data_IF_257059619730
#
_entry.id   IF_257059619730
#
_cell.length_a   1.000
_cell.length_b   1.000
_cell.length_c   1.000
_cell.angle_alpha   90.00
_cell.angle_beta   90.00
_cell.angle_gamma   90.00
#
_symmetry.space_group_name_H-M   'P 1'
#
loop_
_entity.id
_entity.type
_entity.pdbx_description
1 polymer ?
#
# COMPACT_ATOMS: atom_id res chain seq x y z
N UNK A 1 -16.67 28.05 45.40
CA UNK A 1 -16.06 26.52 45.32
C UNK A 1 -16.60 25.98 46.31
N UNK A 2 -18.02 24.75 44.96
CA UNK A 2 -18.79 23.87 45.67
C UNK A 2 -18.63 22.79 45.28
N UNK A 3 -18.28 22.32 46.72
CA UNK A 3 -17.41 20.81 46.83
C UNK A 3 -18.90 19.96 46.43
N UNK A 4 -18.58 19.26 45.98
CA UNK A 4 -20.02 18.70 44.54
C UNK A 4 -19.50 17.20 45.56
N UNK A 5 -20.04 16.92 46.79
CA UNK A 5 -19.79 15.29 47.25
C UNK A 5 -20.27 14.67 46.12
N UNK A 6 -19.89 13.40 45.36
CA UNK A 6 -20.73 12.68 44.81
C UNK A 6 -21.94 12.33 45.12
N UNK A 7 -22.87 11.98 44.48
CA UNK A 7 -24.32 11.13 45.04
C UNK A 7 -24.18 9.71 44.99
N UNK A 8 -25.13 9.18 46.25
CA UNK A 8 -24.67 7.69 46.21
C UNK A 8 -24.61 6.82 44.68
N UNK A 9 -25.40 7.26 43.99
CA UNK A 9 -25.82 6.52 42.60
C UNK A 9 -24.00 6.32 41.93
N UNK A 10 -23.57 7.71 42.07
CA UNK A 10 -22.28 8.33 41.28
C UNK A 10 -21.57 7.11 42.57
N UNK A 11 -21.33 7.18 43.51
CA UNK A 11 -20.51 6.26 44.05
C UNK A 11 -20.57 4.65 43.69
N UNK A 12 -21.58 4.42 43.69
CA UNK A 12 -22.42 2.94 43.26
C UNK A 12 -22.07 2.14 41.80
N UNK A 13 -22.12 3.80 40.78
CA UNK A 13 -21.75 3.51 39.36
C UNK A 13 -20.12 3.39 39.22
N UNK A 14 -19.52 4.30 40.01
CA UNK A 14 -17.71 3.94 39.71
C UNK A 14 -17.79 2.38 40.98
N UNK A 15 -17.92 2.18 41.90
CA UNK A 15 -17.75 0.79 42.10
C UNK A 15 -17.67 -0.16 41.39
N UNK A 16 -19.19 -0.33 40.39
CA UNK A 16 -19.25 -1.08 39.47
C UNK A 16 -18.41 -1.00 38.10
N UNK A 17 -18.25 0.31 37.68
CA UNK A 17 -17.67 0.22 36.81
C UNK A 17 -15.77 -0.24 36.92
N UNK A 18 -15.42 0.11 38.22
CA UNK A 18 -14.03 -0.46 39.01
C UNK A 18 -14.23 -1.82 39.09
N UNK A 19 -15.18 -2.80 39.16
CA UNK A 19 -15.08 -4.55 39.41
C UNK A 19 -15.35 -4.62 38.02
N UNK A 20 -16.05 -4.18 37.13
CA UNK A 20 -16.18 -4.67 35.69
C UNK A 20 -14.93 -4.78 35.39
N UNK A 21 -14.12 -3.24 34.97
CA UNK A 21 -13.00 -3.28 34.89
C UNK A 21 -11.99 -4.12 35.70
N UNK A 22 -11.42 -4.24 36.57
CA UNK A 22 -10.74 -5.61 36.48
C UNK A 22 -10.90 -6.45 36.80
N UNK A 23 -12.64 -7.11 36.58
CA UNK A 23 -13.10 -8.55 35.92
C UNK A 23 -12.44 -8.57 34.40
N UNK A 24 -12.61 -7.24 33.75
CA UNK A 24 -12.19 -7.39 32.41
C UNK A 24 -10.54 -7.52 32.03
N UNK A 25 -9.76 -6.76 33.01
CA UNK A 25 -8.82 -7.18 33.08
C UNK A 25 -7.98 -8.35 33.29
N UNK A 26 -8.56 -8.83 34.58
CA UNK A 26 -8.19 -10.65 34.72
C UNK A 26 -8.59 -11.27 33.66
N UNK A 27 -9.82 -11.28 32.80
CA UNK A 27 -10.07 -12.12 31.72
C UNK A 27 -9.12 -12.05 30.80
N UNK A 28 -9.10 -10.76 30.47
CA UNK A 28 -7.73 -10.64 29.57
C UNK A 28 -6.58 -10.85 29.48
N UNK A 29 -5.91 -11.14 31.43
CA UNK A 29 -5.00 -11.42 31.40
C UNK A 29 -4.59 -13.05 31.30
N UNK A 30 -5.54 -13.41 31.98
CA UNK A 30 -6.06 -14.89 31.73
C UNK A 30 -5.91 -15.59 30.56
N UNK A 31 -6.57 -15.33 29.85
CA UNK A 31 -6.71 -15.39 28.25
C UNK A 31 -5.67 -14.99 27.62
N UNK A 32 -4.51 -13.88 27.75
CA UNK A 32 -3.71 -13.99 27.21
C UNK A 32 -2.30 -15.06 28.07
N UNK A 33 -2.22 -15.51 29.00
CA UNK A 33 -1.59 -16.67 29.45
C UNK A 33 -1.76 -17.88 29.34
N UNK A 34 -3.15 -18.20 28.63
CA UNK A 34 -3.72 -19.39 28.49
C UNK A 34 -3.08 -19.42 27.02
N UNK A 35 -3.24 -18.71 26.29
CA UNK A 35 -2.68 -18.62 25.05
C UNK A 35 -1.45 -18.80 24.60
N UNK A 36 -0.58 -17.60 25.33
CA UNK A 36 0.90 -18.11 25.57
C UNK A 36 1.27 -19.48 26.06
N UNK A 37 0.74 -20.25 26.87
CA UNK A 37 0.79 -21.26 27.34
C UNK A 37 0.60 -22.21 26.28
N UNK A 38 -0.62 -21.83 25.57
CA UNK A 38 -0.70 -22.61 24.34
C UNK A 38 0.54 -22.88 23.38
N UNK A 39 0.55 -21.79 22.76
CA UNK A 39 1.81 -21.37 21.83
C UNK A 39 3.44 -22.17 22.58
N UNK A 40 3.67 -21.92 24.01
CA UNK A 40 4.48 -22.35 24.78
C UNK A 40 4.90 -23.80 24.23
N UNK A 41 3.58 -24.96 25.19
CA UNK A 41 3.89 -25.97 24.76
C UNK A 41 2.99 -27.05 23.64
N UNK A 42 2.22 -26.20 22.60
CA UNK A 42 1.86 -26.52 21.22
C UNK A 42 3.23 -26.16 20.06
N UNK A 43 4.09 -25.03 20.34
CA UNK A 43 4.98 -25.16 19.39
C UNK A 43 6.33 -25.11 19.54
N UNK A 44 6.69 -24.55 20.84
CA UNK A 44 8.14 -24.75 21.20
C UNK A 44 8.39 -25.71 21.90
N UNK A 45 7.80 -26.74 22.47
CA UNK A 45 8.06 -27.86 23.31
C UNK A 45 7.93 -28.91 22.29
N UNK A 46 7.56 -29.09 21.57
CA UNK A 46 7.35 -29.97 20.02
C UNK A 46 9.00 -30.08 19.56
N UNK A 47 9.55 -31.57 19.19
CA UNK A 47 10.88 -32.09 18.61
C UNK A 47 11.13 -31.23 17.48
N UNK A 48 9.85 -30.49 16.42
CA UNK A 48 10.11 -29.63 15.56
C UNK A 48 10.62 -28.24 15.66
N UNK A 49 10.90 -27.78 16.71
CA UNK A 49 11.21 -26.53 17.06
C UNK A 49 12.45 -26.39 17.07
N UNK A 50 13.53 -27.56 17.67
CA UNK A 50 14.47 -27.80 17.61
C UNK A 50 15.10 -27.29 15.79
N UNK A 51 14.36 -28.25 15.11
CA UNK A 51 14.84 -28.04 13.42
C UNK A 51 14.71 -26.68 13.03
N UNK A 52 13.42 -26.13 13.78
CA UNK A 52 13.35 -24.32 13.22
C UNK A 52 14.08 -23.68 13.84
N UNK A 53 14.56 -23.50 15.28
CA UNK A 53 15.51 -23.10 15.56
C UNK A 53 17.16 -23.04 14.53
N UNK A 54 17.27 -24.10 14.14
CA UNK A 54 18.14 -24.63 13.27
C UNK A 54 18.48 -24.13 11.95
N UNK A 55 17.51 -23.89 11.43
CA UNK A 55 17.18 -23.56 9.80
C UNK A 55 16.80 -22.18 10.09
N UNK A 56 16.26 -21.67 11.12
CA UNK A 56 15.80 -20.09 10.48
C UNK A 56 16.45 -19.11 11.76
N UNK A 57 17.30 -19.55 12.16
CA UNK A 57 17.81 -18.85 13.62
C UNK A 57 19.35 -19.08 14.15
N UNK A 58 19.47 -19.53 12.57
CA UNK A 58 21.45 -19.60 13.04
C UNK A 58 22.14 -18.64 12.57
N UNK A 59 22.61 -18.17 14.09
CA UNK A 59 23.38 -16.78 13.75
C UNK A 59 24.18 -16.61 12.90
N UNK A 60 25.06 -17.58 12.71
CA UNK A 60 26.30 -17.47 12.05
C UNK A 60 26.04 -17.66 10.19
N UNK A 61 24.72 -18.60 10.10
CA UNK A 61 24.60 -17.95 8.53
C UNK A 61 23.99 -16.74 8.61
N UNK A 62 22.83 -15.99 9.63
CA UNK A 62 22.30 -14.99 9.30
C UNK A 62 23.68 -13.99 9.31
N UNK A 63 24.73 -13.74 9.79
CA UNK A 63 25.93 -13.01 9.71
C UNK A 63 26.59 -12.82 8.09
N UNK A 64 26.55 -14.70 7.78
CA UNK A 64 27.43 -15.11 6.48
C UNK A 64 26.56 -14.29 5.31
N UNK A 65 25.42 -14.10 5.61
CA UNK A 65 24.12 -14.00 4.55
C UNK A 65 23.87 -12.26 4.54
N UNK A 66 24.22 -11.47 5.31
CA UNK A 66 23.93 -9.96 5.45
C UNK A 66 24.37 -9.05 4.50
N UNK A 67 25.49 -9.30 4.02
CA UNK A 67 25.71 -8.78 3.05
C UNK A 67 25.04 -8.89 2.18
N UNK A 68 24.70 -9.79 1.69
CA UNK A 68 24.08 -10.50 0.15
C UNK A 68 22.43 -9.58 0.42
N UNK A 69 22.13 -10.17 1.60
CA UNK A 69 20.82 -9.11 2.11
C UNK A 69 20.62 -7.78 2.05
N UNK A 70 21.79 -7.06 2.71
CA UNK A 70 21.68 -5.80 2.53
C UNK A 70 22.17 -5.40 0.88
N UNK A 71 22.82 -6.01 -0.01
CA UNK A 71 22.74 -5.74 -1.39
C UNK A 71 21.26 -5.85 -1.86
N UNK A 72 20.78 -6.57 -1.62
CA UNK A 72 19.07 -7.21 -1.84
C UNK A 72 18.59 -5.63 -1.67
N UNK A 73 18.59 -5.65 -0.22
CA UNK A 73 17.96 -4.53 -0.09
C UNK A 73 18.39 -3.17 -0.77
N UNK A 74 19.28 -2.86 -1.07
CA UNK A 74 19.24 -1.54 -1.83
C UNK A 74 18.83 -1.55 -2.66
N UNK A 75 19.52 -2.59 -4.01
CA UNK A 75 18.95 -2.79 -5.08
C UNK A 75 17.16 -3.16 -4.73
N UNK A 76 16.55 -3.32 -3.68
CA UNK A 76 15.28 -3.24 -3.69
C UNK A 76 14.45 -1.75 -3.82
N UNK A 77 15.27 -0.85 -2.80
CA UNK A 77 15.26 0.67 -2.68
C UNK A 77 15.08 1.29 -3.90
N UNK A 78 16.37 0.75 -5.07
CA UNK A 78 16.61 1.59 -6.16
C UNK A 78 15.29 1.42 -6.77
N UNK A 79 14.79 0.07 -7.25
CA UNK A 79 13.95 -0.18 -8.09
C UNK A 79 12.89 0.50 -7.55
N UNK A 80 12.54 0.25 -6.13
CA UNK A 80 10.95 1.16 -5.37
C UNK A 80 10.84 2.32 -5.87
N UNK A 81 12.05 3.53 -5.59
CA UNK A 81 12.33 4.64 -5.93
C UNK A 81 11.61 4.96 -7.69
N UNK A 82 12.72 4.02 -8.10
CA UNK A 82 12.33 4.31 -9.46
C UNK A 82 11.07 4.28 -9.89
N UNK A 83 10.57 3.39 -9.43
CA UNK A 83 9.11 2.64 -9.87
C UNK A 83 7.85 3.67 -9.38
N UNK A 84 8.50 3.91 -8.02
CA UNK A 84 7.30 5.03 -7.28
C UNK A 84 7.47 6.46 -8.32
N UNK A 85 8.49 7.05 -8.78
CA UNK A 85 8.30 8.18 -9.51
C UNK A 85 7.82 7.98 -10.93
N UNK A 86 7.93 6.59 -11.53
CA UNK A 86 7.35 6.29 -13.04
C UNK A 86 5.67 6.07 -12.73
N UNK A 87 5.61 5.33 -11.73
CA UNK A 87 3.96 5.12 -11.02
C UNK A 87 3.13 6.31 -11.04
N UNK A 88 3.97 7.41 -10.28
CA UNK A 88 3.15 8.65 -10.10
C UNK A 88 3.08 9.42 -11.25
N UNK A 89 3.92 9.43 -11.93
CA UNK A 89 3.52 10.12 -13.18
C UNK A 89 2.94 9.69 -14.42
N UNK A 90 2.98 8.49 -14.46
CA UNK A 90 2.10 7.48 -15.71
C UNK A 90 0.77 7.97 -14.91
N UNK A 91 0.76 7.55 -13.66
CA UNK A 91 -0.72 7.26 -13.12
C UNK A 91 -1.29 9.09 -12.77
N UNK A 92 -0.81 10.06 -12.83
CA UNK A 92 -1.17 11.85 -13.10
C UNK A 92 -1.16 11.43 -14.53
N UNK A 93 -0.72 11.10 -15.92
CA UNK A 93 -0.89 11.59 -17.20
C UNK A 93 -2.24 10.73 -17.32
N UNK A 94 -2.02 9.71 -17.37
CA UNK A 94 -3.73 8.49 -17.03
C UNK A 94 -4.46 9.23 -16.68
N UNK A 95 -4.52 10.11 -15.50
CA UNK A 95 -6.21 10.47 -14.70
C UNK A 95 -6.16 12.01 -15.88
N UNK A 96 -4.93 12.58 -16.11
CA UNK A 96 -5.59 13.77 -16.52
C UNK A 96 -6.61 13.18 -17.92
N UNK A 97 -5.45 12.35 -18.92
CA UNK A 97 -6.63 12.28 -20.18
C UNK A 97 -7.58 11.99 -19.79
N UNK A 98 -8.30 10.92 -18.93
CA UNK A 98 -9.39 10.26 -18.58
C UNK A 98 -10.49 11.51 -18.09
N UNK A 99 -9.64 12.39 -17.56
CA UNK A 99 -10.67 13.68 -17.07
C UNK A 99 -10.91 15.08 -18.44
N UNK A 100 -10.18 14.77 -19.08
CA UNK A 100 -10.29 15.44 -20.13
C UNK A 100 -11.83 15.87 -21.29
N UNK A 101 -12.39 16.61 -21.01
CA UNK A 101 -13.66 16.43 -21.98
C UNK A 101 -13.68 16.92 -23.21
N UNK A 102 -12.96 17.57 -23.69
CA UNK A 102 -12.75 17.95 -25.36
C UNK A 102 -12.68 17.31 -26.34
N UNK A 103 -13.85 16.88 -27.26
CA UNK A 103 -13.77 15.78 -28.36
C UNK A 103 -12.48 15.42 -29.19
N UNK A 104 -11.65 16.43 -29.32
CA UNK A 104 -10.19 16.39 -29.73
C UNK A 104 -9.75 15.15 -28.96
N UNK A 105 -9.71 15.21 -27.40
CA UNK A 105 -8.78 14.02 -26.87
C UNK A 105 -9.49 12.68 -26.46
N UNK A 106 -10.80 12.28 -27.14
CA UNK A 106 -11.77 11.01 -26.95
C UNK A 106 -10.80 9.52 -27.11
N UNK A 107 -10.23 9.46 -28.21
CA UNK A 107 -9.06 8.35 -28.27
C UNK A 107 -7.95 8.29 -27.13
N UNK A 108 -7.10 9.28 -26.80
CA UNK A 108 -6.47 9.28 -25.29
C UNK A 108 -6.94 8.61 -24.28
N UNK A 109 -8.75 9.60 -24.13
CA UNK A 109 -9.40 9.17 -23.02
C UNK A 109 -9.89 7.04 -23.65
N UNK A 110 -10.07 6.82 -24.50
CA UNK A 110 -10.85 5.71 -24.46
C UNK A 110 -9.17 4.58 -24.50
N UNK A 111 -8.14 4.68 -24.95
CA UNK A 111 -7.35 4.05 -24.75
C UNK A 111 -6.82 3.92 -23.52
N UNK A 112 -6.70 5.38 -22.65
CA UNK A 112 -6.24 4.95 -21.12
C UNK A 112 -7.10 4.41 -19.83
N UNK A 113 -8.63 4.58 -20.44
CA UNK A 113 -9.72 3.63 -20.03
C UNK A 113 -9.52 2.24 -20.36
N UNK A 114 -9.38 1.91 -21.13
CA UNK A 114 -9.24 0.61 -21.70
C UNK A 114 -7.96 -0.19 -21.08
N UNK A 115 -6.69 0.97 -20.68
CA UNK A 115 -5.15 0.37 -20.13
C UNK A 115 -5.64 0.32 -18.67
N UNK A 116 -6.60 1.21 -18.04
CA UNK A 116 -6.80 1.25 -16.97
C UNK A 116 -7.21 0.16 -16.72
N UNK A 117 -8.49 -0.28 -17.75
CA UNK A 117 -9.70 -1.69 -16.90
C UNK A 117 -8.57 -3.08 -17.17
N UNK A 118 -7.88 -2.96 -17.97
CA UNK A 118 -6.81 -4.13 -18.39
C UNK A 118 -5.82 -4.20 -16.98
N UNK A 119 -5.11 -3.23 -16.85
CA UNK A 119 -4.08 -3.61 -15.88
C UNK A 119 -4.62 -3.91 -14.48
N UNK A 120 -5.58 -3.23 -14.08
CA UNK A 120 -6.08 -3.24 -12.90
C UNK A 120 -7.04 -4.30 -12.33
N UNK A 121 -7.51 -5.07 -14.04
CA UNK A 121 -7.76 -6.66 -13.80
C UNK A 121 -6.86 -7.87 -13.63
N UNK A 122 -5.52 -7.67 -14.22
CA UNK A 122 -4.84 -8.40 -13.66
C UNK A 122 -3.78 -8.93 -13.23
N UNK A 123 -3.48 -9.82 -12.08
CA UNK A 123 -3.03 -10.03 -11.13
C UNK A 123 -1.25 -9.48 -11.48
N UNK A 124 -0.53 -8.75 -10.55
CA UNK A 124 0.46 -8.46 -10.84
C UNK A 124 1.41 -9.49 -11.25
N UNK A 125 1.19 -10.60 -10.51
CA UNK A 125 2.46 -11.32 -10.63
C UNK A 125 2.07 -11.99 -11.95
N UNK A 126 1.26 -12.15 -12.92
CA UNK A 126 0.63 -12.30 -14.50
C UNK A 126 1.62 -11.09 -15.18
N UNK A 127 1.30 -10.10 -15.07
CA UNK A 127 2.46 -8.52 -15.57
C UNK A 127 3.42 -8.93 -15.19
N UNK A 128 3.95 -9.22 -14.08
CA UNK A 128 5.61 -9.02 -13.84
C UNK A 128 5.92 -10.68 -14.85
N UNK A 129 5.83 -12.22 -14.83
CA UNK A 129 5.76 -13.02 -15.52
C UNK A 129 5.62 -12.70 -17.09
N UNK A 130 4.84 -12.04 -17.63
CA UNK A 130 4.61 -11.67 -19.12
C UNK A 130 5.86 -10.44 -19.02
N UNK A 131 6.49 -9.76 -18.23
CA UNK A 131 7.18 -8.49 -18.72
C UNK A 131 8.47 -9.32 -18.60
N UNK A 132 8.55 -9.99 -17.75
CA UNK A 132 10.22 -10.62 -16.85
C UNK A 132 10.25 -11.50 -18.03
N UNK A 133 9.58 -12.63 -18.03
CA UNK A 133 9.78 -13.68 -19.07
C UNK A 133 9.34 -13.60 -20.36
N UNK A 134 8.03 -13.01 -20.84
CA UNK A 134 7.59 -12.35 -22.22
C UNK A 134 8.87 -11.59 -22.88
N UNK A 135 9.06 -10.70 -22.29
CA UNK A 135 9.97 -9.33 -23.46
C UNK A 135 11.29 -10.39 -23.86
N UNK A 136 12.01 -11.13 -22.93
CA UNK A 136 13.34 -11.79 -22.94
C UNK A 136 12.81 -13.23 -23.78
N UNK A 137 11.84 -13.86 -24.05
CA UNK A 137 11.13 -14.56 -24.59
C UNK A 137 10.89 -14.42 -26.17
N UNK A 138 10.77 -13.67 -27.04
CA UNK A 138 10.93 -12.39 -27.97
C UNK A 138 12.03 -12.91 -28.91
N UNK A 139 12.96 -12.88 -27.62
CA UNK A 139 14.97 -13.44 -28.74
C UNK A 139 15.13 -11.97 -29.59
N UNK A 140 14.68 -10.95 -29.31
CA UNK A 140 15.59 -9.68 -30.04
C UNK A 140 16.28 -9.57 -29.29
N UNK A 141 17.62 -8.95 -30.06
CA UNK A 141 18.39 -8.52 -29.55
C UNK A 141 18.67 -7.34 -28.69
N UNK A 142 18.19 -6.49 -29.00
CA UNK A 142 18.13 -5.23 -27.87
C UNK A 142 16.99 -5.81 -26.55
N UNK A 143 16.04 -6.47 -26.61
CA UNK A 143 15.32 -7.05 -25.14
C UNK A 143 15.90 -7.82 -24.66
N UNK A 144 16.67 -9.03 -25.44
CA UNK A 144 17.09 -9.57 -24.69
C UNK A 144 18.55 -9.50 -23.55
N UNK A 145 18.92 -7.83 -23.78
CA UNK A 145 20.11 -6.91 -22.74
C UNK A 145 19.29 -6.51 -21.68
N UNK A 146 17.86 -6.27 -21.73
CA UNK A 146 17.26 -5.53 -20.91
C UNK A 146 17.78 -6.51 -19.10
N UNK A 147 18.21 -5.45 -17.95
CA UNK A 147 18.46 -5.96 -16.74
C UNK A 147 16.77 -6.17 -16.58
N UNK A 148 17.43 -7.47 -15.04
CA UNK A 148 15.55 -7.57 -14.58
C UNK A 148 14.97 -7.24 -13.74
N UNK A 149 15.84 -6.03 -12.93
CA UNK A 149 15.40 -5.07 -12.12
C UNK A 149 14.85 -4.00 -13.25
N UNK A 150 14.69 -3.58 -14.37
CA UNK A 150 13.99 -2.92 -14.98
C UNK A 150 12.87 -3.50 -15.75
N UNK A 151 12.90 -4.70 -16.20
CA UNK A 151 11.75 -5.50 -16.44
C UNK A 151 10.77 -4.88 -15.04
N UNK A 152 11.03 -5.35 -13.65
CA UNK A 152 10.43 -5.13 -12.43
C UNK A 152 9.86 -4.11 -12.84
N UNK A 153 10.35 -3.07 -12.59
CA UNK A 153 10.71 -1.21 -13.08
C UNK A 153 9.23 -1.23 -13.86
N UNK A 154 9.48 -1.96 -14.79
CA UNK A 154 8.13 -1.73 -16.00
C UNK A 154 7.43 -2.06 -15.58
N UNK A 155 6.75 -3.59 -15.24
CA UNK A 155 5.98 -4.26 -14.56
C UNK A 155 4.67 -3.84 -13.48
N UNK A 156 5.99 -2.97 -12.72
CA UNK A 156 5.33 -2.50 -11.50
C UNK A 156 4.95 -1.00 -12.03
N UNK A 157 5.64 -0.51 -13.01
CA UNK A 157 4.95 0.76 -13.60
C UNK A 157 3.29 0.38 -14.42
N UNK A 158 3.63 -0.44 -15.18
CA UNK A 158 2.63 -1.23 -15.71
C UNK A 158 1.25 -1.00 -15.14
N UNK A 159 1.11 -2.01 -13.51
CA UNK A 159 0.20 -2.20 -12.90
C UNK A 159 -0.14 -1.08 -12.03
N UNK A 160 0.89 -0.64 -11.48
CA UNK A 160 -0.02 0.63 -10.34
C UNK A 160 -0.17 1.82 -11.00
N UNK A 161 0.28 2.43 -12.24
CA UNK A 161 0.07 3.47 -12.49
C UNK A 161 -1.53 3.63 -12.93
N UNK A 162 -1.95 1.93 -13.09
CA UNK A 162 -3.43 1.87 -13.43
C UNK A 162 -4.20 2.38 -12.13
N UNK A 163 -4.18 1.71 -11.09
CA UNK A 163 -4.34 1.92 -9.63
C UNK A 163 -4.65 3.40 -9.20
N UNK A 164 -3.09 3.93 -9.24
CA UNK A 164 -3.09 5.60 -9.03
C UNK A 164 -3.63 6.68 -10.08
N UNK A 165 -4.09 6.24 -10.95
CA UNK A 165 -4.29 6.92 -11.65
C UNK A 165 -5.90 7.26 -11.20
N UNK A 166 -6.58 6.04 -10.80
CA UNK A 166 -8.01 6.38 -10.18
C UNK A 166 -8.19 7.01 -9.34
N UNK A 167 -7.00 7.11 -8.27
CA UNK A 167 -6.78 7.29 -6.77
C UNK A 167 -6.56 9.42 -7.27
N UNK A 168 -6.01 9.37 -8.31
CA UNK A 168 -5.64 10.93 -8.75
C UNK A 168 -6.96 11.44 -9.74
N UNK A 169 -7.57 10.51 -10.45
CA UNK A 169 -9.05 10.85 -10.68
C UNK A 169 -10.21 11.35 -9.86
N UNK A 170 -10.08 10.77 -8.57
CA UNK A 170 -10.80 10.50 -7.79
C UNK A 170 -10.52 12.17 -7.01
N UNK A 171 -9.30 12.38 -6.82
CA UNK A 171 -9.04 13.31 -6.01
C UNK A 171 -9.35 14.17 -7.03
N UNK A 172 -8.99 14.82 -8.14
CA UNK A 172 -9.46 15.70 -9.34
C UNK A 172 -11.29 15.77 -9.43
N UNK A 173 -11.49 14.80 -9.05
CA UNK A 173 -13.78 15.17 -9.42
C UNK A 173 -14.07 15.35 -7.93
N UNK A 174 -13.32 15.00 -6.97
CA UNK A 174 -14.11 15.06 -5.52
C UNK A 174 -14.14 16.98 -5.55
N UNK A 175 -13.23 17.28 -6.31
CA UNK A 175 -13.60 18.73 -6.01
C UNK A 175 -14.78 19.57 -6.69
N UNK A 176 -15.66 20.14 -5.75
CA UNK A 176 -17.29 20.61 -5.65
C UNK A 176 -17.19 21.57 -6.88
N UNK A 177 -18.14 21.40 -7.74
CA UNK A 177 -18.91 22.20 -8.64
C UNK A 177 -18.82 23.60 -8.47
N UNK A 178 -18.79 24.29 -7.15
CA UNK A 178 -19.31 25.57 -6.45
C UNK A 178 -17.66 25.77 -6.27
N UNK A 179 -16.72 25.11 -6.03
CA UNK A 179 -15.53 25.55 -5.24
C UNK A 179 -15.04 26.06 -6.82
N UNK A 180 -14.93 25.60 -8.08
CA UNK A 180 -14.58 25.61 -9.40
C UNK A 180 -15.41 27.22 -10.04
N UNK A 181 -16.43 26.85 -9.60
CA UNK A 181 -17.23 28.18 -9.91
C UNK A 181 -16.20 29.61 -9.38
N UNK A 182 -16.56 29.49 -7.87
CA UNK A 182 -15.87 30.51 -7.10
C UNK A 182 -14.76 31.13 -7.24
N UNK A 183 -13.78 29.81 -7.81
CA UNK A 183 -11.87 29.98 -8.14
C UNK A 183 -12.41 30.94 -9.34
N UNK A 184 -13.32 30.88 -10.34
CA UNK A 184 -13.24 31.30 -11.76
C UNK A 184 -13.94 32.38 -11.46
N UNK A 185 -14.47 32.77 -10.72
CA UNK A 185 -15.47 34.01 -10.21
C UNK A 185 -14.40 35.22 -9.93
N UNK A 186 -13.45 34.71 -9.34
CA UNK A 186 -11.95 35.37 -8.72
C UNK A 186 -11.68 35.57 -9.92
N UNK A 187 -11.66 35.08 -10.79
CA UNK A 187 -10.62 35.41 -12.22
C UNK A 187 -9.48 34.65 -12.17
N UNK A 188 -9.58 32.97 -11.82
CA UNK A 188 -8.62 32.12 -11.79
C UNK A 188 -8.63 31.40 -13.19
N UNK A 189 -7.59 30.80 -13.96
CA UNK A 189 -7.40 30.18 -14.82
C UNK A 189 -7.45 29.38 -14.26
N UNK A 190 -7.72 27.76 -15.42
CA UNK A 190 -8.06 26.55 -14.87
C UNK A 190 -6.91 25.81 -14.42
N UNK A 191 -5.81 25.80 -14.98
CA UNK A 191 -4.37 25.78 -13.94
C UNK A 191 -4.19 25.84 -12.68
N UNK A 192 -4.44 27.65 -12.24
CA UNK A 192 -4.23 27.86 -11.16
C UNK A 192 -6.02 27.76 -9.93
N UNK A 193 -6.68 27.50 -10.51
CA UNK A 193 -8.13 27.09 -9.69
C UNK A 193 -7.87 25.50 -9.34
N UNK A 194 -7.34 24.84 -10.25
CA UNK A 194 -6.71 23.35 -10.00
C UNK A 194 -5.95 23.06 -8.85
N UNK A 195 -4.90 24.19 -8.86
CA UNK A 195 -3.81 24.44 -7.86
C UNK A 195 -4.26 24.37 -6.17
N UNK A 196 -5.65 25.50 -6.16
CA UNK A 196 -5.38 26.31 -4.78
C UNK A 196 -6.78 25.67 -4.32
N UNK A 197 -7.72 24.85 -5.32
CA UNK A 197 -9.26 24.54 -4.62
C UNK A 197 -8.47 22.76 -4.77
#
# INVERSE_FOLDING_TARGET
MSDSNPSEAERRRRVWRAKRKQKSIAVSLLSTLAFAALVWFGLLATPGWERVQGFFFDWDVAVAAFPRVFDGLLLNLRVLVAAAILVLVFGLLLAIFRTLKNPVFFPLRVLSQGYVDLFRGLPLIIVLYLVGFGIPGLRLEFLGRIPSEVLGIIALTLTYSAYVSEVFRAGIEAVHPSQRMAARSLGLSYPKSMRLV
#
